data_IF_964712291953
#
_entry.id   IF_964712291953
#
_cell.length_a   1.000
_cell.length_b   1.000
_cell.length_c   1.000
_cell.angle_alpha   90.00
_cell.angle_beta   90.00
_cell.angle_gamma   90.00
#
_symmetry.space_group_name_H-M   'P 1'
#
loop_
_entity.id
_entity.type
_entity.pdbx_description
1 polymer ?
#
# COMPACT_ATOMS: atom_id res chain seq x y z
N UNK A 1 -6.59 -21.75 -23.48
CA UNK A 1 -7.71 -23.01 -23.61
C UNK A 1 -7.67 -24.25 -22.70
N UNK A 2 -6.14 -24.51 -22.06
CA UNK A 2 -5.76 -25.68 -22.31
C UNK A 2 -5.83 -26.00 -20.83
N UNK A 3 -6.36 -25.28 -19.64
CA UNK A 3 -6.59 -25.80 -18.51
C UNK A 3 -8.03 -25.78 -17.87
N UNK A 4 -8.90 -25.29 -18.94
CA UNK A 4 -10.45 -25.66 -18.61
C UNK A 4 -11.06 -27.37 -18.15
N UNK A 5 -10.05 -28.26 -19.13
CA UNK A 5 -10.60 -29.83 -18.69
C UNK A 5 -10.26 -30.36 -17.06
N UNK A 6 -8.70 -30.03 -17.39
CA UNK A 6 -8.24 -30.23 -16.10
C UNK A 6 -9.46 -29.82 -14.80
N UNK A 7 -9.78 -28.51 -14.81
CA UNK A 7 -10.29 -27.57 -13.68
C UNK A 7 -11.80 -28.04 -13.32
N UNK A 8 -12.22 -28.76 -14.55
CA UNK A 8 -13.65 -29.54 -14.35
C UNK A 8 -13.34 -31.30 -13.96
N UNK A 9 -12.59 -31.53 -13.39
CA UNK A 9 -12.32 -33.02 -13.26
C UNK A 9 -11.39 -32.43 -11.50
N UNK A 10 -10.82 -31.79 -10.80
CA UNK A 10 -10.60 -31.49 -10.04
C UNK A 10 -11.63 -30.82 -8.75
N UNK A 11 -12.66 -29.97 -9.88
CA UNK A 11 -14.05 -29.79 -9.35
C UNK A 11 -14.93 -30.89 -8.86
N UNK A 12 -14.96 -31.81 -9.73
CA UNK A 12 -15.80 -33.29 -9.62
C UNK A 12 -15.45 -34.20 -8.71
N UNK A 13 -14.17 -34.13 -8.00
CA UNK A 13 -13.36 -34.46 -6.88
C UNK A 13 -13.31 -33.71 -5.51
N UNK A 14 -13.92 -32.57 -5.80
CA UNK A 14 -13.84 -31.11 -4.23
C UNK A 14 -12.74 -31.06 -4.50
N UNK A 15 -12.00 -30.96 -5.57
CA UNK A 15 -10.08 -30.63 -5.19
C UNK A 15 -10.11 -29.34 -5.74
N UNK A 16 -9.45 -28.42 -5.40
CA UNK A 16 -8.59 -27.39 -6.65
C UNK A 16 -7.35 -27.37 -7.34
N UNK A 17 -7.76 -26.72 -8.74
CA UNK A 17 -6.51 -27.07 -9.30
C UNK A 17 -5.97 -26.27 -8.95
N UNK A 18 -4.52 -26.85 -9.12
CA UNK A 18 -3.03 -25.84 -8.71
C UNK A 18 -2.21 -26.02 -10.23
N UNK A 19 -1.75 -25.25 -10.91
CA UNK A 19 -0.92 -25.27 -11.89
C UNK A 19 0.32 -25.40 -11.56
N UNK A 20 1.17 -26.48 -11.73
CA UNK A 20 2.89 -27.19 -11.25
C UNK A 20 3.46 -26.57 -12.24
N UNK A 21 3.86 -25.54 -12.66
CA UNK A 21 5.12 -24.94 -13.33
C UNK A 21 6.75 -25.69 -13.25
N UNK A 22 6.96 -25.87 -12.05
CA UNK A 22 7.78 -26.34 -11.85
C UNK A 22 7.90 -27.26 -10.55
N UNK A 23 8.95 -28.43 -9.95
CA UNK A 23 9.13 -28.70 -8.79
C UNK A 23 9.82 -27.77 -7.46
N UNK A 24 9.71 -26.29 -7.99
CA UNK A 24 10.29 -25.09 -6.62
C UNK A 24 8.46 -25.47 -5.82
N UNK A 25 7.51 -25.25 -7.14
CA UNK A 25 5.90 -24.89 -6.68
C UNK A 25 5.68 -25.64 -5.64
N UNK A 26 5.99 -26.79 -5.59
CA UNK A 26 5.76 -27.76 -4.62
C UNK A 26 6.58 -28.04 -3.08
N UNK A 27 7.65 -26.80 -3.28
CA UNK A 27 8.60 -27.00 -2.18
C UNK A 27 8.04 -26.00 -0.67
N UNK A 28 6.41 -25.38 -0.60
CA UNK A 28 5.79 -24.98 0.48
C UNK A 28 5.06 -26.07 1.26
N UNK A 29 4.46 -26.81 0.18
CA UNK A 29 3.67 -27.79 0.43
C UNK A 29 4.65 -28.72 1.49
N UNK A 30 5.95 -29.13 1.40
CA UNK A 30 7.02 -29.52 2.47
C UNK A 30 6.57 -29.48 4.24
N UNK A 31 6.11 -27.78 4.37
CA UNK A 31 6.23 -27.66 5.39
C UNK A 31 4.23 -27.46 5.57
N UNK A 32 3.43 -27.67 4.93
CA UNK A 32 2.33 -27.66 4.83
C UNK A 32 1.86 -28.32 5.40
N UNK A 33 0.29 -28.28 6.41
CA UNK A 33 -0.83 -29.35 7.10
C UNK A 33 -1.84 -30.05 5.61
N UNK A 34 -1.70 -30.14 4.92
CA UNK A 34 -2.36 -30.25 3.59
C UNK A 34 -2.34 -31.75 2.73
N UNK A 35 -2.99 -31.83 2.11
CA UNK A 35 -2.86 -33.26 1.54
C UNK A 35 -2.85 -32.61 -0.38
N UNK A 36 -2.20 -33.15 -1.12
CA UNK A 36 -2.06 -32.78 -2.55
C UNK A 36 -1.94 -33.81 -3.71
N UNK A 37 -2.93 -34.34 -4.23
CA UNK A 37 -3.04 -35.23 -5.45
C UNK A 37 -2.40 -34.76 -6.74
N UNK A 38 -1.31 -34.88 -6.96
CA UNK A 38 -1.11 -34.57 -8.37
C UNK A 38 -0.94 -35.18 -9.55
N UNK A 39 -1.50 -34.83 -10.81
CA UNK A 39 -1.99 -35.64 -12.30
C UNK A 39 -0.92 -35.29 -12.93
N UNK A 40 -0.35 -36.04 -13.96
CA UNK A 40 0.15 -35.55 -14.60
C UNK A 40 -0.85 -36.01 -15.91
N UNK A 41 -1.19 -34.42 -17.17
CA UNK A 41 -2.31 -34.57 -18.08
C UNK A 41 -1.22 -34.93 -19.20
N UNK A 42 -1.77 -35.85 -20.22
CA UNK A 42 -1.20 -36.66 -21.11
C UNK A 42 -2.36 -37.10 -22.35
N UNK A 43 -2.32 -36.00 -23.40
CA UNK A 43 -3.21 -35.92 -24.37
C UNK A 43 -3.69 -37.35 -25.03
N UNK A 44 -4.99 -37.92 -24.45
CA UNK A 44 -5.58 -39.05 -25.06
C UNK A 44 -5.93 -40.59 -24.36
N UNK A 45 -5.40 -40.26 -23.02
CA UNK A 45 -5.76 -41.92 -22.74
C UNK A 45 -6.89 -41.61 -21.26
N UNK A 46 -7.84 -42.45 -20.88
CA UNK A 46 -8.63 -42.69 -19.62
C UNK A 46 -7.02 -43.18 -18.62
N UNK A 47 -7.41 -42.28 -17.43
CA UNK A 47 -7.04 -42.48 -15.99
C UNK A 47 -6.03 -43.85 -15.42
N UNK A 48 -5.38 -43.25 -14.96
CA UNK A 48 -4.67 -44.38 -13.95
C UNK A 48 -6.13 -44.20 -12.56
N UNK A 49 -6.10 -45.69 -12.02
CA UNK A 49 -7.19 -45.77 -11.30
C UNK A 49 -6.60 -45.00 -10.04
N UNK A 50 -7.42 -44.85 -8.89
CA UNK A 50 -6.89 -44.09 -7.81
C UNK A 50 -6.44 -45.62 -6.99
N UNK A 51 -5.66 -45.51 -6.42
CA UNK A 51 -4.89 -47.10 -5.52
C UNK A 51 -5.52 -47.44 -4.78
N UNK A 52 -5.78 -48.66 -5.04
CA UNK A 52 -7.39 -49.39 -3.86
C UNK A 52 -6.84 -48.99 -2.55
N UNK A 53 -5.79 -48.58 -2.16
CA UNK A 53 -5.21 -48.41 -0.36
C UNK A 53 -4.21 -46.80 -0.68
N UNK A 54 -4.71 -46.37 0.45
CA UNK A 54 -3.74 -45.20 0.77
C UNK A 54 -2.56 -45.80 1.57
N UNK A 55 -2.13 -47.10 1.15
CA UNK A 55 -0.85 -47.77 1.21
C UNK A 55 0.52 -46.72 0.29
N UNK A 56 1.22 -45.90 0.77
CA UNK A 56 1.69 -45.14 0.38
C UNK A 56 3.16 -46.45 0.54
N UNK A 57 3.38 -47.28 0.38
CA UNK A 57 4.51 -48.09 0.23
C UNK A 57 5.82 -47.01 0.13
N UNK A 58 6.45 -47.20 1.45
CA UNK A 58 7.86 -46.26 0.77
C UNK A 58 8.91 -47.08 -0.41
N UNK A 59 8.64 -47.08 -1.59
CA UNK A 59 9.61 -47.30 -1.98
C UNK A 59 11.13 -46.71 -2.18
N UNK A 60 11.82 -48.04 -1.57
CA UNK A 60 13.23 -47.81 -1.20
C UNK A 60 14.29 -46.22 -1.82
N UNK A 61 13.90 -45.84 -3.13
CA UNK A 61 14.86 -45.92 -4.49
C UNK A 61 14.33 -44.84 -5.14
N UNK A 62 12.69 -44.51 -4.36
CA UNK A 62 12.36 -42.57 -4.94
C UNK A 62 13.55 -41.55 -4.79
N UNK A 63 14.59 -41.38 -5.08
CA UNK A 63 15.57 -40.34 -5.67
C UNK A 63 15.26 -39.43 -6.60
N UNK A 64 14.46 -38.00 -6.11
CA UNK A 64 14.51 -36.39 -7.13
C UNK A 64 16.21 -36.95 -8.05
N UNK A 65 15.57 -37.20 -9.26
CA UNK A 65 16.54 -36.69 -10.20
C UNK A 65 16.28 -36.71 -11.67
N UNK A 66 17.44 -36.73 -12.79
CA UNK A 66 16.92 -35.74 -14.10
C UNK A 66 15.99 -36.55 -14.94
N UNK A 67 15.67 -37.90 -14.29
CA UNK A 67 14.43 -38.55 -14.87
C UNK A 67 13.07 -38.76 -14.66
N UNK A 68 13.28 -38.54 -13.38
CA UNK A 68 11.74 -38.84 -12.65
C UNK A 68 11.25 -37.57 -12.02
N UNK A 69 9.57 -37.54 -11.83
CA UNK A 69 9.42 -36.23 -10.99
C UNK A 69 8.13 -36.84 -9.34
N UNK A 70 8.08 -36.62 -8.59
CA UNK A 70 7.57 -37.16 -7.45
C UNK A 70 6.55 -36.35 -7.12
N UNK A 71 5.22 -36.68 -6.58
CA UNK A 71 3.90 -36.69 -5.87
C UNK A 71 4.70 -36.95 -4.25
N UNK A 72 4.39 -35.59 -3.40
CA UNK A 72 4.66 -35.78 -2.11
C UNK A 72 3.06 -36.07 -1.29
N UNK A 73 2.80 -36.49 -0.34
CA UNK A 73 1.64 -36.55 0.54
C UNK A 73 2.09 -36.43 1.97
N UNK A 74 1.83 -35.19 2.60
CA UNK A 74 2.21 -35.19 4.19
C UNK A 74 0.66 -36.08 4.69
N UNK A 75 0.41 -36.59 5.74
CA UNK A 75 -0.17 -37.35 6.69
C UNK A 75 0.79 -37.89 8.04
N UNK A 76 0.50 -36.91 9.04
CA UNK A 76 0.84 -37.30 10.51
C UNK A 76 2.18 -37.77 10.66
N UNK A 77 3.16 -36.58 9.76
CA UNK A 77 4.37 -36.80 9.59
C UNK A 77 5.00 -38.22 9.20
N UNK A 78 4.20 -38.91 8.59
CA UNK A 78 4.48 -40.07 7.30
C UNK A 78 4.26 -39.34 5.87
N UNK A 79 5.45 -39.47 4.89
CA UNK A 79 5.49 -38.93 3.89
C UNK A 79 5.55 -40.00 2.31
N UNK A 80 3.97 -40.05 1.92
CA UNK A 80 4.53 -40.85 0.44
C UNK A 80 4.99 -40.31 -0.69
N UNK A 81 5.87 -41.03 -1.31
CA UNK A 81 6.47 -40.39 -2.39
C UNK A 81 6.06 -41.38 -3.73
N UNK A 82 5.21 -41.04 -4.46
CA UNK A 82 5.11 -41.73 -6.09
C UNK A 82 5.94 -41.38 -7.26
N UNK A 83 7.19 -41.30 -8.09
CA UNK A 83 7.62 -41.09 -9.33
C UNK A 83 6.67 -41.40 -10.53
N UNK A 84 7.11 -40.61 -11.27
CA UNK A 84 6.78 -40.43 -12.40
C UNK A 84 7.76 -40.27 -13.32
N UNK A 85 8.11 -40.77 -14.46
CA UNK A 85 8.83 -41.06 -16.11
C UNK A 85 9.14 -39.72 -16.35
N UNK A 86 10.30 -39.13 -16.21
CA UNK A 86 10.24 -37.71 -17.45
C UNK A 86 10.33 -38.33 -19.04
N UNK A 87 9.21 -37.18 -19.70
CA UNK A 87 9.17 -37.66 -21.21
C UNK A 87 7.85 -36.67 -21.80
N UNK A 88 7.27 -36.61 -21.19
CA UNK A 88 5.86 -35.45 -21.33
C UNK A 88 6.46 -34.14 -20.74
N UNK A 89 6.45 -32.84 -21.87
CA UNK A 89 6.30 -32.13 -20.75
C UNK A 89 5.20 -31.62 -20.26
N UNK A 90 6.09 -30.84 -18.98
CA UNK A 90 5.11 -30.06 -18.11
C UNK A 90 4.45 -31.46 -16.45
N UNK A 91 4.77 -30.90 -15.66
CA UNK A 91 3.58 -31.30 -14.69
C UNK A 91 1.74 -30.95 -14.71
N UNK A 92 1.71 -30.19 -15.61
CA UNK A 92 0.31 -29.54 -16.36
C UNK A 92 -0.37 -29.08 -15.20
N UNK A 93 -1.34 -29.48 -13.99
CA UNK A 93 -1.80 -29.20 -13.07
C UNK A 93 -2.13 -30.52 -11.81
N UNK A 94 -2.04 -30.06 -10.50
CA UNK A 94 -2.36 -31.03 -9.69
C UNK A 94 -3.90 -30.65 -9.53
N UNK A 95 -4.55 -31.58 -8.45
CA UNK A 95 -5.57 -31.54 -7.57
C UNK A 95 -5.32 -31.09 -6.13
N UNK A 96 -5.86 -30.18 -5.31
CA UNK A 96 -5.37 -29.74 -4.04
C UNK A 96 -6.62 -30.21 -3.32
N UNK A 97 -6.35 -30.82 -2.13
CA UNK A 97 -7.27 -30.68 -1.19
C UNK A 97 -7.16 -31.20 0.34
N UNK A 98 -7.16 -30.19 1.05
CA UNK A 98 -6.89 -29.44 2.36
C UNK A 98 -7.12 -30.83 2.98
N UNK A 99 -6.16 -31.40 3.60
CA UNK A 99 -6.36 -32.81 4.80
C UNK A 99 -7.14 -32.19 6.14
N UNK A 100 -6.78 -31.04 6.30
CA UNK A 100 -7.29 -30.86 7.61
C UNK A 100 -7.34 -29.03 7.22
N UNK A 101 -7.98 -28.36 7.60
CA UNK A 101 -8.52 -26.47 7.63
C UNK A 101 -7.17 -26.42 8.96
N UNK A 102 -7.03 -25.34 9.09
CA UNK A 102 -6.10 -24.68 9.66
C UNK A 102 -6.94 -24.52 10.90
N UNK A 103 -6.44 -23.81 12.16
CA UNK A 103 -7.17 -23.18 13.49
C UNK A 103 -8.10 -22.17 12.80
N UNK A 104 -9.27 -22.81 13.34
CA UNK A 104 -10.66 -21.50 13.56
C UNK A 104 -11.36 -21.90 11.49
N UNK A 105 -10.67 -22.35 11.19
CA UNK A 105 -11.54 -22.82 9.70
C UNK A 105 -12.54 -24.38 9.93
N UNK A 106 -13.32 -24.15 9.30
CA UNK A 106 -14.50 -25.67 9.09
C UNK A 106 -14.17 -25.83 7.81
N UNK A 107 -13.52 -27.58 7.83
CA UNK A 107 -13.97 -27.95 6.40
C UNK A 107 -15.09 -28.57 6.19
N UNK A 108 -15.82 -28.06 4.83
CA UNK A 108 -16.72 -28.42 4.02
C UNK A 108 -16.58 -28.63 2.33
N UNK A 109 -17.01 -29.49 2.15
CA UNK A 109 -16.81 -30.57 0.67
C UNK A 109 -15.72 -29.82 0.32
N UNK A 110 -14.75 -30.49 0.97
CA UNK A 110 -13.31 -30.44 0.62
C UNK A 110 -12.66 -28.98 0.07
N UNK A 111 -12.84 -27.83 1.15
CA UNK A 111 -12.80 -26.76 1.12
C UNK A 111 -12.75 -25.86 2.54
N UNK A 112 -12.06 -25.32 2.70
CA UNK A 112 -11.97 -24.60 4.05
C UNK A 112 -12.66 -23.05 4.30
N UNK A 113 -13.25 -22.81 5.36
CA UNK A 113 -14.38 -21.74 5.60
C UNK A 113 -14.06 -21.10 6.77
N UNK A 114 -14.02 -19.64 7.08
CA UNK A 114 -14.32 -18.96 8.03
C UNK A 114 -14.86 -17.77 7.98
N UNK A 115 -15.52 -17.26 9.06
CA UNK A 115 -16.20 -16.17 10.11
C UNK A 115 -15.13 -15.33 10.37
N UNK A 116 -15.27 -13.87 9.89
CA UNK A 116 -14.67 -12.74 9.80
C UNK A 116 -15.49 -11.31 10.42
N UNK A 117 -15.07 -10.88 11.32
CA UNK A 117 -16.05 -9.67 11.97
C UNK A 117 -15.43 -8.27 10.71
N UNK A 118 -16.68 -8.10 10.27
CA UNK A 118 -16.35 -6.63 9.50
C UNK A 118 -16.12 -5.24 10.24
N UNK A 119 -15.46 -4.92 10.87
CA UNK A 119 -15.19 -3.22 11.26
C UNK A 119 -16.68 -2.62 11.00
N UNK A 120 -17.17 -2.20 11.87
CA UNK A 120 -18.01 -1.11 11.71
C UNK A 120 -17.28 0.72 11.52
N UNK A 121 -17.92 1.33 10.66
CA UNK A 121 -17.50 2.82 10.91
C UNK A 121 -16.30 3.60 9.93
N UNK A 122 -15.86 2.41 8.92
CA UNK A 122 -14.85 3.38 8.00
C UNK A 122 -15.65 3.84 7.34
N UNK A 123 -14.99 5.11 6.65
CA UNK A 123 -15.47 5.42 4.99
C UNK A 123 -15.04 4.56 3.82
N UNK A 124 -14.77 3.36 4.10
CA UNK A 124 -14.65 2.34 3.07
C UNK A 124 -15.30 1.30 2.77
N UNK A 125 -15.98 1.20 1.98
CA UNK A 125 -17.16 0.13 1.71
C UNK A 125 -17.17 -1.23 2.31
N UNK A 126 -18.38 -1.68 2.96
CA UNK A 126 -18.24 -2.66 3.41
C UNK A 126 -17.33 -4.16 2.93
N UNK A 127 -17.48 -4.40 1.67
CA UNK A 127 -17.48 -5.32 0.68
C UNK A 127 -15.64 -5.14 0.66
N UNK A 128 -15.22 -4.13 0.87
CA UNK A 128 -13.54 -4.06 0.28
C UNK A 128 -13.33 -3.92 1.86
N UNK A 129 -13.60 -4.45 2.96
CA UNK A 129 -13.37 -4.56 4.69
C UNK A 129 -13.33 -5.96 4.87
N UNK A 130 -14.29 -6.53 3.83
CA UNK A 130 -14.29 -8.33 4.21
C UNK A 130 -13.73 -8.66 3.19
N UNK A 131 -13.08 -8.21 2.43
CA UNK A 131 -12.40 -8.63 1.36
C UNK A 131 -10.95 -8.33 1.87
N UNK A 132 -10.35 -7.38 2.83
CA UNK A 132 -9.73 -7.50 3.37
C UNK A 132 -8.82 -7.95 4.40
N UNK A 133 -10.64 -8.31 5.72
CA UNK A 133 -10.53 -9.64 6.71
C UNK A 133 -10.20 -10.70 5.61
N UNK A 134 -10.30 -11.20 4.85
CA UNK A 134 -10.36 -12.41 4.13
C UNK A 134 -8.89 -12.49 3.74
N UNK A 135 -8.48 -11.45 3.11
CA UNK A 135 -7.17 -11.87 2.33
C UNK A 135 -6.09 -11.49 3.35
N UNK A 136 -6.13 -10.52 4.20
CA UNK A 136 -5.30 -11.01 5.27
C UNK A 136 -4.47 -12.44 5.88
N UNK A 137 -5.48 -13.28 5.57
CA UNK A 137 -5.16 -14.42 5.55
C UNK A 137 -4.58 -15.82 4.70
N UNK A 138 -4.63 -14.93 3.60
CA UNK A 138 -4.68 -15.87 2.41
C UNK A 138 -6.09 -16.56 1.78
N UNK A 139 -7.21 -15.86 2.49
CA UNK A 139 -8.47 -16.14 1.86
C UNK A 139 -8.91 -15.02 0.51
N UNK A 140 -10.01 -15.70 0.14
CA UNK A 140 -10.85 -14.97 -0.35
C UNK A 140 -12.08 -14.36 0.41
N UNK A 141 -13.38 -13.66 -0.19
CA UNK A 141 -14.56 -13.96 0.85
C UNK A 141 -14.90 -15.35 -0.30
N UNK A 142 -15.96 -15.65 0.63
CA UNK A 142 -16.10 -16.92 0.51
C UNK A 142 -17.00 -17.43 -1.01
N UNK A 143 -17.08 -18.36 -2.11
CA UNK A 143 -18.11 -18.28 -3.16
C UNK A 143 -19.15 -19.57 -2.99
N UNK A 144 -19.85 -19.43 -2.70
CA UNK A 144 -20.72 -21.01 -2.47
C UNK A 144 -21.06 -21.52 -4.13
N UNK A 145 -20.98 -22.57 -4.24
CA UNK A 145 -20.83 -23.13 -5.55
C UNK A 145 -22.33 -23.88 -5.65
N UNK A 146 -22.47 -24.14 -4.74
CA UNK A 146 -23.82 -25.36 -4.16
C UNK A 146 -24.81 -25.11 -3.40
N UNK A 147 -25.74 -25.24 -3.47
CA UNK A 147 -27.07 -25.25 -2.10
C UNK A 147 -26.16 -25.86 -0.86
N UNK A 148 -25.77 -26.66 -0.68
CA UNK A 148 -25.32 -27.40 0.55
C UNK A 148 -24.43 -26.50 1.07
N UNK A 149 -23.07 -26.14 0.29
CA UNK A 149 -22.67 -25.36 0.91
C UNK A 149 -22.46 -23.88 1.44
N UNK A 150 -24.24 -23.52 0.52
CA UNK A 150 -24.82 -22.16 0.80
C UNK A 150 -25.55 -22.54 2.41
N UNK A 151 -26.28 -23.47 2.70
CA UNK A 151 -26.54 -24.37 3.94
C UNK A 151 -25.43 -23.80 5.15
N UNK A 152 -24.22 -24.94 4.77
CA UNK A 152 -23.00 -25.12 5.58
C UNK A 152 -22.62 -23.37 6.50
N UNK A 153 -22.69 -22.27 5.14
CA UNK A 153 -22.00 -21.51 5.50
C UNK A 153 -22.83 -20.65 6.59
N UNK A 154 -24.29 -20.62 6.11
CA UNK A 154 -25.65 -20.29 7.10
C UNK A 154 -25.71 -20.64 8.40
N UNK A 155 -25.33 -22.31 8.69
CA UNK A 155 -25.17 -22.80 10.03
C UNK A 155 -23.88 -22.31 10.76
N UNK A 156 -22.74 -22.07 9.94
CA UNK A 156 -21.35 -21.85 10.73
C UNK A 156 -21.89 -20.11 10.86
N UNK A 157 -21.99 -19.33 10.25
CA UNK A 157 -23.10 -18.09 10.69
C UNK A 157 -23.92 -17.61 11.97
N UNK A 158 -24.69 -19.35 12.31
CA UNK A 158 -25.30 -19.02 13.40
C UNK A 158 -24.49 -19.87 14.54
N UNK A 159 -23.54 -20.53 14.38
CA UNK A 159 -23.28 -21.00 15.28
C UNK A 159 -21.66 -20.15 16.23
N UNK A 160 -21.04 -18.99 15.16
CA UNK A 160 -20.79 -17.72 15.42
C UNK A 160 -21.35 -16.73 16.22
N UNK A 161 -23.03 -16.56 15.87
CA UNK A 161 -23.88 -15.78 16.67
C UNK A 161 -23.96 -15.81 18.23
N UNK A 162 -24.43 -17.30 18.14
CA UNK A 162 -25.01 -17.73 19.32
C UNK A 162 -24.16 -17.55 20.53
N UNK A 163 -22.94 -16.95 20.19
CA UNK A 163 -21.51 -16.25 21.92
C UNK A 163 -22.10 -15.33 22.12
N UNK A 164 -22.28 -14.07 21.20
CA UNK A 164 -21.93 -12.50 21.21
C UNK A 164 -23.60 -12.07 21.41
N UNK A 165 -24.97 -12.17 21.28
CA UNK A 165 -25.74 -11.18 22.34
C UNK A 165 -27.48 -11.87 21.81
N UNK A 166 -28.60 -11.92 22.76
CA UNK A 166 -29.28 -12.89 22.34
C UNK A 166 -30.43 -12.02 22.00
N UNK A 167 -30.11 -11.86 20.53
CA UNK A 167 -31.16 -10.99 19.70
C UNK A 167 -31.96 -11.66 18.58
N UNK A 168 -33.05 -12.05 18.63
CA UNK A 168 -33.92 -12.94 17.59
C UNK A 168 -33.61 -12.10 15.63
N UNK A 169 -32.20 -11.76 15.47
CA UNK A 169 -32.04 -10.51 14.69
C UNK A 169 -31.64 -11.87 13.40
N UNK A 170 -31.58 -10.76 12.08
CA UNK A 170 -31.21 -11.17 11.20
C UNK A 170 -29.77 -11.56 10.66
N UNK A 171 -28.67 -12.46 10.75
CA UNK A 171 -27.39 -12.37 10.22
C UNK A 171 -26.96 -11.88 8.89
N UNK A 172 -26.57 -11.09 9.05
CA UNK A 172 -25.98 -11.01 6.95
C UNK A 172 -24.27 -11.48 6.66
N UNK A 173 -23.87 -12.04 5.91
CA UNK A 173 -22.72 -12.41 5.73
C UNK A 173 -22.38 -11.98 4.18
N UNK A 174 -21.10 -11.24 4.49
CA UNK A 174 -20.68 -11.22 2.86
C UNK A 174 -20.04 -11.93 2.39
N UNK A 175 -20.48 -12.34 1.05
CA UNK A 175 -19.74 -13.26 -0.13
C UNK A 175 -19.18 -12.58 -1.01
N UNK A 176 -18.20 -14.27 -1.30
CA UNK A 176 -17.35 -13.56 -2.92
C UNK A 176 -17.80 -13.15 -3.77
N UNK A 177 -18.16 -12.06 -4.77
CA UNK A 177 -18.14 -12.01 -6.12
C UNK A 177 -16.55 -12.91 -6.78
N UNK A 178 -16.96 -12.64 -8.04
CA UNK A 178 -15.97 -12.74 -9.15
C UNK A 178 -15.88 -11.69 -10.19
N UNK A 179 -16.51 -11.35 -10.44
CA UNK A 179 -16.62 -9.70 -11.48
C UNK A 179 -17.44 -8.54 -11.01
N UNK A 180 -17.20 -7.50 -11.05
CA UNK A 180 -18.22 -5.92 -10.95
C UNK A 180 -19.49 -5.82 -12.20
N UNK A 181 -19.01 -6.71 -12.49
CA UNK A 181 -20.46 -7.11 -14.23
C UNK A 181 -21.43 -8.33 -13.37
N UNK A 182 -21.31 -8.98 -12.31
CA UNK A 182 -22.39 -9.73 -11.59
C UNK A 182 -21.93 -11.10 -12.43
N UNK A 183 -21.20 -11.40 -12.76
CA UNK A 183 -20.57 -12.71 -13.87
C UNK A 183 -20.17 -13.77 -12.47
N UNK A 184 -21.07 -14.62 -12.28
CA UNK A 184 -20.87 -15.55 -11.09
C UNK A 184 -19.59 -16.94 -11.55
N UNK A 185 -19.32 -16.59 -12.99
CA UNK A 185 -18.02 -17.83 -13.14
C UNK A 185 -17.27 -18.23 -13.04
N UNK A 186 -16.33 -16.92 -12.97
CA UNK A 186 -14.77 -16.91 -12.60
C UNK A 186 -13.94 -16.80 -13.63
N UNK A 187 -14.77 -15.99 -14.41
CA UNK A 187 -13.68 -16.46 -16.25
C UNK A 187 -13.44 -18.07 -16.19
N UNK A 188 -14.55 -19.12 -15.36
CA UNK A 188 -14.32 -20.47 -15.61
C UNK A 188 -13.46 -20.85 -13.73
N UNK A 189 -13.14 -20.39 -13.19
CA UNK A 189 -12.47 -20.42 -11.95
C UNK A 189 -13.66 -21.11 -10.51
N UNK A 190 -14.91 -20.84 -11.16
CA UNK A 190 -16.24 -21.42 -10.13
C UNK A 190 -17.14 -21.90 -11.07
N UNK A 191 -17.65 -23.15 -10.94
CA UNK A 191 -18.93 -22.91 -11.62
C UNK A 191 -20.34 -23.67 -10.50
N UNK A 192 -21.12 -22.68 -10.37
CA UNK A 192 -21.78 -22.48 -9.36
C UNK A 192 -23.30 -23.16 -10.31
N UNK A 193 -23.63 -24.02 -9.43
CA UNK A 193 -25.23 -24.54 -9.71
C UNK A 193 -26.18 -24.00 -10.53
N UNK A 194 -27.00 -24.51 -11.02
CA UNK A 194 -28.46 -23.19 -11.56
C UNK A 194 -29.07 -22.84 -10.31
N UNK A 195 -29.36 -23.80 -9.21
CA UNK A 195 -29.81 -22.87 -8.11
C UNK A 195 -28.98 -22.02 -7.58
N UNK A 196 -27.80 -21.53 -7.52
CA UNK A 196 -27.20 -20.53 -7.53
C UNK A 196 -26.95 -19.35 -8.04
N UNK A 197 -26.95 -19.66 -9.48
CA UNK A 197 -27.30 -18.78 -10.21
C UNK A 197 -28.52 -18.01 -10.36
N UNK A 198 -29.57 -18.59 -10.17
CA UNK A 198 -30.58 -18.88 -9.98
C UNK A 198 -31.28 -17.55 -8.61
N UNK A 199 -30.88 -17.75 -7.60
CA UNK A 199 -31.05 -17.41 -6.66
C UNK A 199 -29.90 -15.90 -6.76
N UNK A 200 -28.57 -16.06 -7.18
CA UNK A 200 -28.16 -14.62 -7.48
C UNK A 200 -28.51 -13.64 -8.53
N UNK A 201 -30.25 -14.22 -9.30
CA UNK A 201 -30.00 -13.32 -10.60
C UNK A 201 -30.65 -11.95 -9.88
N UNK A 202 -30.88 -11.57 -11.88
CA UNK A 202 -30.82 -10.54 -12.07
C UNK A 202 -30.99 -9.00 -11.64
N UNK A 203 -30.14 -8.80 -10.73
CA UNK A 203 -29.99 -6.86 -10.12
C UNK A 203 -29.83 -6.10 -10.90
N UNK A 204 -30.14 -5.22 -10.94
CA UNK A 204 -30.51 -3.53 -11.23
C UNK A 204 -28.61 -3.51 -11.71
N UNK A 205 -28.25 -2.46 -12.61
CA UNK A 205 -26.96 -1.85 -12.70
C UNK A 205 -25.93 -1.76 -11.55
N UNK A 206 -26.51 -1.37 -10.37
CA UNK A 206 -25.71 -0.80 -8.87
C UNK A 206 -25.93 -1.66 -8.21
N UNK A 207 -26.06 -3.10 -8.41
CA UNK A 207 -26.15 -4.23 -7.15
C UNK A 207 -25.46 -5.50 -7.75
N UNK A 208 -23.81 -5.23 -7.66
CA UNK A 208 -23.49 -6.27 -8.19
C UNK A 208 -22.70 -7.03 -7.07
N UNK A 209 -22.86 -6.38 -5.83
CA UNK A 209 -23.07 -7.57 -4.62
C UNK A 209 -23.60 -8.39 -3.92
N UNK A 210 -23.20 -9.47 -3.35
CA UNK A 210 -24.11 -10.15 -2.85
C UNK A 210 -23.54 -11.01 -1.37
N UNK A 211 -24.90 -11.10 -0.48
CA UNK A 211 -24.46 -11.24 0.96
C UNK A 211 -25.68 -12.36 0.83
N UNK A 212 -25.68 -13.15 2.26
CA UNK A 212 -25.97 -14.28 2.67
C UNK A 212 -26.95 -13.61 4.17
N UNK A 213 -28.22 -13.97 3.69
CA UNK A 213 -29.45 -13.24 4.62
C UNK A 213 -29.64 -14.79 5.45
N UNK A 214 -29.52 -14.99 6.50
CA UNK A 214 -29.69 -15.87 7.64
C UNK A 214 -30.17 -15.80 8.52
N UNK A 215 -31.46 -16.33 8.88
CA UNK A 215 -32.58 -16.46 9.60
C UNK A 215 -31.70 -16.73 11.17
N UNK A 216 -31.61 -16.03 12.13
CA UNK A 216 -31.12 -16.52 13.64
C UNK A 216 -31.22 -17.87 14.19
N UNK A 217 -32.63 -18.34 14.19
CA UNK A 217 -33.32 -18.94 14.80
C UNK A 217 -33.23 -20.76 13.85
N UNK A 218 -34.39 -20.40 13.00
CA UNK A 218 -34.59 -21.24 11.67
C UNK A 218 -35.33 -20.24 10.58
N UNK A 219 -35.02 -21.10 9.04
CA UNK A 219 -35.29 -20.62 8.12
C UNK A 219 -33.62 -21.09 7.16
N UNK A 220 -34.68 -20.57 5.52
CA UNK A 220 -33.85 -21.30 4.98
C UNK A 220 -33.02 -19.64 4.45
N UNK A 221 -31.46 -19.93 4.49
CA UNK A 221 -30.41 -18.47 4.29
C UNK A 221 -31.07 -18.00 2.63
N UNK A 222 -31.07 -17.44 2.10
CA UNK A 222 -30.97 -16.61 0.92
C UNK A 222 -30.25 -15.44 0.61
N UNK A 223 -29.63 -15.76 -0.49
CA UNK A 223 -28.46 -14.97 -1.59
C UNK A 223 -29.72 -13.40 -1.67
N UNK A 224 -28.85 -12.20 -1.44
CA UNK A 224 -29.44 -11.06 -1.37
C UNK A 224 -28.72 -9.76 -1.95
N UNK A 225 -28.75 -9.25 -3.19
CA UNK A 225 -28.15 -8.49 -3.59
C UNK A 225 -28.15 -7.01 -2.55
N UNK A 226 -26.84 -6.63 -3.28
CA UNK A 226 -26.51 -5.43 -2.40
C UNK A 226 -25.11 -4.64 -3.13
N UNK A 227 -25.10 -3.10 -2.73
CA UNK A 227 -23.99 -2.37 -3.46
C UNK A 227 -22.66 -2.83 -2.84
N UNK A 228 -21.71 -2.03 -3.27
CA UNK A 228 -20.48 -2.46 -2.33
C UNK A 228 -20.33 -1.93 -0.74
N UNK A 229 -21.46 -0.71 -0.76
CA UNK A 229 -21.20 -0.47 0.77
C UNK A 229 -21.69 -1.68 1.65
N UNK A 230 -22.53 -2.75 1.26
CA UNK A 230 -22.67 -3.60 2.28
C UNK A 230 -24.32 -3.31 2.77
N UNK A 231 -24.93 -4.40 3.02
CA UNK A 231 -26.11 -3.73 4.28
C UNK A 231 -26.27 -3.72 5.21
N UNK A 232 -26.81 -2.36 5.74
CA UNK A 232 -26.49 -2.22 7.22
C UNK A 232 -27.21 -2.97 8.10
N UNK A 233 -26.47 -3.11 9.10
CA UNK A 233 -26.56 -4.26 10.40
C UNK A 233 -25.01 -5.53 9.82
N UNK A 234 -24.78 -6.03 8.45
CA UNK A 234 -23.82 -6.29 8.58
C UNK A 234 -22.51 -6.06 9.31
N UNK A 235 -22.07 -7.74 9.93
CA UNK A 235 -20.75 -7.43 11.35
C UNK A 235 -20.01 -8.81 10.22
N UNK A 236 -20.00 -9.71 9.47
CA UNK A 236 -19.44 -10.46 9.46
C UNK A 236 -19.31 -10.94 7.79
N UNK A 237 -18.09 -11.79 7.49
CA UNK A 237 -17.36 -11.74 6.02
C UNK A 237 -16.79 -13.25 6.28
N UNK A 238 -17.84 -14.14 5.28
CA UNK A 238 -17.28 -15.66 5.24
C UNK A 238 -16.13 -15.48 3.97
N UNK A 239 -14.83 -16.36 4.49
CA UNK A 239 -13.85 -16.38 4.15
C UNK A 239 -13.34 -17.71 3.62
N UNK A 240 -13.23 -18.18 2.14
CA UNK A 240 -12.63 -19.11 1.70
C UNK A 240 -11.58 -19.58 1.70
N UNK A 241 -10.49 -20.35 2.57
CA UNK A 241 -8.91 -20.56 2.27
C UNK A 241 -8.54 -21.23 1.28
N UNK A 242 -7.69 -21.08 0.59
CA UNK A 242 -7.15 -21.38 -0.46
C UNK A 242 -8.07 -22.11 -1.55
N UNK A 243 -7.81 -21.49 -2.62
CA UNK A 243 -7.94 -21.65 -4.31
C UNK A 243 -6.75 -22.00 -4.70
N UNK A 244 -6.46 -22.01 -5.96
CA UNK A 244 -5.12 -22.19 -6.76
C UNK A 244 -3.62 -21.13 -5.98
N UNK A 245 -3.09 -21.88 -5.23
CA UNK A 245 -1.85 -21.61 -4.63
C UNK A 245 -0.75 -20.88 -4.93
N UNK A 246 -1.20 -20.26 -6.27
CA UNK A 246 -0.36 -19.12 -7.35
C UNK A 246 -1.26 -17.37 -7.26
N UNK A 247 -0.96 -16.73 -7.80
CA UNK A 247 -1.45 -15.62 -8.26
C UNK A 247 -1.57 -15.30 -9.70
N UNK A 248 -2.49 -15.35 -10.37
CA UNK A 248 -2.13 -15.43 -12.01
C UNK A 248 -1.95 -14.70 -12.73
N UNK A 249 -2.10 -13.01 -11.70
CA UNK A 249 -1.53 -11.63 -12.34
C UNK A 249 -0.75 -11.41 -11.77
N UNK A 250 0.18 -10.65 -12.60
CA UNK A 250 0.88 -10.18 -11.96
C UNK A 250 1.03 -9.24 -10.96
N UNK A 251 1.74 -8.78 -10.36
CA UNK A 251 1.72 -7.97 -8.84
C UNK A 251 1.54 -6.97 -9.37
N UNK A 252 0.46 -5.74 -8.84
CA UNK A 252 0.13 -4.25 -9.09
C UNK A 252 1.18 -3.72 -10.19
N UNK A 253 0.95 -2.65 -10.88
CA UNK A 253 2.30 -2.03 -11.66
C UNK A 253 2.64 -1.09 -10.51
N UNK A 254 4.53 -0.40 -10.56
CA UNK A 254 4.46 0.02 -9.52
C UNK A 254 4.47 1.90 -10.16
N UNK A 255 3.98 2.36 -8.70
CA UNK A 255 3.35 3.66 -9.11
C UNK A 255 4.52 4.90 -9.89
N UNK A 256 4.46 5.65 -10.51
CA UNK A 256 5.27 6.70 -11.22
C UNK A 256 6.81 7.05 -10.51
N UNK A 257 6.12 6.94 -9.11
CA UNK A 257 7.85 7.47 -8.10
C UNK A 257 8.50 6.38 -7.33
N UNK A 258 8.60 5.07 -8.33
CA UNK A 258 8.71 4.02 -7.49
C UNK A 258 9.44 2.64 -8.35
N UNK A 259 10.10 1.79 -8.25
CA UNK A 259 10.69 0.48 -9.25
C UNK A 259 9.83 -0.98 -8.71
N UNK A 260 9.22 -1.65 -9.53
CA UNK A 260 8.90 -3.15 -8.83
C UNK A 260 10.36 -3.86 -8.82
N UNK A 261 10.65 -4.33 -7.88
CA UNK A 261 11.72 -5.51 -7.82
C UNK A 261 10.71 -7.00 -7.58
N UNK A 262 10.59 -7.83 -8.50
CA UNK A 262 10.02 -9.21 -8.69
C UNK A 262 10.83 -10.10 -9.25
N UNK A 263 10.65 -11.43 -8.36
CA UNK A 263 11.46 -12.50 -9.49
C UNK A 263 10.57 -13.35 -9.87
N UNK A 264 9.39 -13.05 -10.49
CA UNK A 264 8.39 -13.83 -11.57
C UNK A 264 7.70 -14.68 -10.11
N UNK A 265 7.77 -14.66 -9.17
CA UNK A 265 7.35 -15.95 -8.40
C UNK A 265 6.17 -15.87 -8.39
N UNK A 266 4.92 -16.41 -8.50
CA UNK A 266 3.66 -16.66 -8.53
C UNK A 266 2.98 -17.15 -7.18
N UNK A 267 4.17 -17.72 -6.69
CA UNK A 267 3.41 -18.75 -5.32
C UNK A 267 3.43 -18.54 -4.32
N UNK A 268 2.12 -18.37 -3.78
CA UNK A 268 1.49 -18.21 -2.26
C UNK A 268 2.67 -17.95 -1.34
N UNK A 269 3.01 -16.71 -0.71
CA UNK A 269 4.40 -15.84 -0.03
C UNK A 269 5.27 -15.84 -0.65
N UNK A 270 4.81 -15.80 -2.03
CA UNK A 270 5.84 -14.75 -3.00
C UNK A 270 5.57 -13.16 -2.62
N UNK A 271 6.37 -12.46 -2.88
CA UNK A 271 7.04 -11.35 -2.65
C UNK A 271 7.38 -10.06 -3.87
N UNK A 272 6.65 -9.50 -4.12
CA UNK A 272 6.87 -8.14 -5.04
C UNK A 272 7.74 -7.10 -4.05
N UNK A 273 8.99 -6.58 -4.59
CA UNK A 273 9.27 -5.47 -3.59
C UNK A 273 9.08 -4.56 -4.47
N UNK A 274 8.86 -3.22 -3.73
CA UNK A 274 8.67 -1.72 -4.38
C UNK A 274 9.57 -0.76 -3.66
N UNK A 275 11.07 -0.22 -4.47
CA UNK A 275 11.75 0.33 -3.85
C UNK A 275 11.17 1.86 -4.19
N UNK A 276 10.85 2.80 -3.24
CA UNK A 276 10.15 4.13 -3.03
C UNK A 276 11.57 4.96 -3.96
N UNK A 277 11.56 5.68 -4.87
CA UNK A 277 13.05 6.92 -5.62
C UNK A 277 12.94 7.81 -3.94
N UNK A 278 14.32 8.55 -3.90
CA UNK A 278 14.97 9.05 -3.72
C UNK A 278 13.64 10.20 -2.79
N UNK A 279 13.43 10.72 -1.57
CA UNK A 279 12.17 11.84 -1.25
C UNK A 279 10.81 11.12 -1.20
N UNK A 280 10.44 9.40 -1.59
CA UNK A 280 9.01 9.68 -1.06
C UNK A 280 9.44 7.84 -0.47
N UNK A 281 8.30 7.34 0.32
CA UNK A 281 8.14 6.34 1.35
C UNK A 281 6.74 5.62 1.14
N UNK A 282 6.90 4.57 1.72
CA UNK A 282 5.84 3.81 1.71
C UNK A 282 4.97 4.23 3.22
N UNK A 283 3.94 4.58 2.96
CA UNK A 283 2.99 4.93 4.45
C UNK A 283 3.21 5.99 5.33
N UNK A 284 3.65 7.17 4.30
CA UNK A 284 3.90 8.09 4.92
C UNK A 284 4.84 8.11 6.01
N UNK A 285 5.54 7.17 6.01
CA UNK A 285 6.66 7.04 7.45
C UNK A 285 8.11 6.72 6.66
N UNK A 286 8.89 7.78 7.12
CA UNK A 286 10.26 8.23 6.30
C UNK A 286 11.30 6.86 6.66
N UNK A 287 10.77 5.86 7.48
CA UNK A 287 11.62 4.90 7.94
C UNK A 287 11.49 3.41 6.41
N UNK A 288 10.26 3.75 5.76
CA UNK A 288 10.56 2.84 4.56
C UNK A 288 10.39 2.92 3.28
N UNK A 289 11.81 2.92 2.80
CA UNK A 289 11.91 3.41 1.49
C UNK A 289 11.39 1.94 0.61
N UNK A 290 10.73 1.54 1.14
CA UNK A 290 10.31 0.20 0.17
C UNK A 290 8.78 -0.53 0.74
N UNK A 291 8.14 -0.67 0.35
CA UNK A 291 6.72 -1.13 0.13
C UNK A 291 6.73 -3.08 -0.38
N UNK A 292 5.74 -3.65 -0.07
CA UNK A 292 5.97 -5.17 -0.22
C UNK A 292 4.40 -5.42 -1.05
N UNK A 293 4.00 -6.21 -1.71
CA UNK A 293 3.25 -6.93 -2.20
C UNK A 293 3.30 -8.69 -1.89
N UNK A 294 2.76 -9.12 -1.50
CA UNK A 294 2.46 -10.45 -1.27
C UNK A 294 1.48 -11.27 -2.10
N UNK A 295 1.90 -12.28 -2.71
CA UNK A 295 1.10 -13.43 -3.45
C UNK A 295 0.22 -14.48 -2.23
N UNK A 296 -1.16 -14.01 -1.72
CA UNK A 296 -1.89 -14.20 -1.08
C UNK A 296 -2.50 -15.86 -1.36
N UNK A 297 -1.88 -16.63 -2.65
CA UNK A 297 -2.94 -17.17 -3.78
C UNK A 297 -3.86 -16.59 -4.72
N UNK A 298 -4.87 -17.35 -5.83
CA UNK A 298 -5.54 -16.52 -6.51
C UNK A 298 -6.32 -16.17 -6.17
N UNK A 299 -7.11 -16.65 -4.78
CA UNK A 299 -8.56 -15.85 -4.35
C UNK A 299 -7.75 -14.49 -3.25
N UNK A 300 -6.51 -14.88 -2.95
CA UNK A 300 -6.07 -13.68 -1.95
C UNK A 300 -5.36 -12.44 -2.60
N UNK A 301 -4.92 -13.17 -4.18
CA UNK A 301 -4.03 -11.64 -4.58
C UNK A 301 -3.11 -11.39 -3.95
N UNK A 302 -2.75 -10.55 -4.80
CA UNK A 302 -1.65 -9.37 -4.59
C UNK A 302 -1.84 -8.35 -3.47
N UNK A 303 -1.35 -8.62 -2.31
CA UNK A 303 -2.25 -7.78 -1.23
C UNK A 303 -0.63 -6.98 -0.91
N UNK A 304 -1.59 -5.50 -1.09
CA UNK A 304 -0.07 -4.51 -0.83
C UNK A 304 0.17 -3.90 0.64
N UNK A 305 1.31 -3.60 1.36
CA UNK A 305 1.50 -3.22 2.44
C UNK A 305 1.18 -1.77 2.08
N UNK A 306 0.13 -1.28 1.82
CA UNK A 306 -0.22 0.53 1.98
C UNK A 306 0.39 1.18 1.02
N UNK A 307 -0.08 2.36 0.40
CA UNK A 307 0.78 2.99 -1.05
C UNK A 307 1.67 3.81 -0.30
N UNK A 308 2.85 4.03 -1.71
CA UNK A 308 4.19 5.17 -1.42
C UNK A 308 3.49 6.82 -1.59
N UNK A 309 3.91 6.97 -0.78
CA UNK A 309 3.18 8.77 -0.95
C UNK A 309 4.75 9.92 -0.71
N UNK A 310 4.69 10.90 -1.19
CA UNK A 310 5.75 11.97 -0.44
C UNK A 310 5.74 12.17 0.51
N UNK A 311 6.76 12.42 1.86
CA UNK A 311 6.58 12.60 3.20
C UNK A 311 7.44 13.66 3.56
N UNK A 312 6.92 14.92 4.35
CA UNK A 312 7.65 15.67 5.42
C UNK A 312 8.88 15.41 5.50
N UNK A 313 10.22 15.71 5.15
CA UNK A 313 11.44 15.15 5.41
C UNK A 313 12.05 16.52 6.75
N UNK A 314 12.24 17.38 5.79
CA UNK A 314 13.12 18.47 6.43
C UNK A 314 11.77 19.14 7.05
N UNK A 315 11.21 18.94 8.23
CA UNK A 315 10.22 19.68 9.12
C UNK A 315 10.95 20.57 9.83
N UNK A 316 12.10 20.51 10.72
CA UNK A 316 12.86 21.23 11.34
C UNK A 316 13.61 21.97 10.40
N UNK A 317 13.16 23.22 9.94
CA UNK A 317 14.14 24.75 9.56
C UNK A 317 15.07 25.16 10.64
N UNK A 318 16.16 25.86 10.27
CA UNK A 318 16.87 26.70 10.84
C UNK A 318 15.91 27.78 11.37
N UNK A 319 16.32 28.12 12.49
CA UNK A 319 15.41 29.48 12.52
C UNK A 319 16.12 31.01 12.15
N UNK A 320 15.61 32.14 11.31
CA UNK A 320 16.58 33.09 11.27
C UNK A 320 17.30 33.91 12.38
N UNK A 321 18.39 34.52 12.05
CA UNK A 321 19.34 35.15 13.18
C UNK A 321 18.63 36.22 13.62
N UNK A 322 17.82 36.96 12.93
CA UNK A 322 16.46 38.43 13.20
C UNK A 322 15.33 38.09 12.61
N UNK A 323 14.68 38.42 13.36
CA UNK A 323 13.16 38.50 12.97
C UNK A 323 12.31 39.31 11.57
N UNK A 324 13.77 39.91 11.65
CA UNK A 324 13.04 41.09 10.33
C UNK A 324 13.64 40.26 9.07
N UNK A 325 14.41 39.13 9.06
CA UNK A 325 14.70 37.92 7.80
C UNK A 325 13.18 37.39 7.62
N UNK A 326 12.46 37.39 6.46
CA UNK A 326 11.05 36.68 6.00
C UNK A 326 11.73 35.31 5.36
N UNK A 327 10.89 34.14 6.12
CA UNK A 327 10.42 33.02 6.13
C UNK A 327 9.62 32.47 4.79
N UNK A 328 9.83 32.40 3.38
CA UNK A 328 8.89 31.48 2.92
C UNK A 328 8.99 29.96 2.65
N UNK A 329 8.00 29.57 3.71
CA UNK A 329 7.69 28.35 3.90
C UNK A 329 6.68 27.81 2.93
N UNK A 330 6.94 26.40 2.00
CA UNK A 330 5.98 25.96 1.29
C UNK A 330 5.34 24.36 1.74
N UNK A 331 4.66 23.68 2.16
CA UNK A 331 4.21 22.21 2.01
C UNK A 331 5.38 21.21 1.03
N UNK A 332 6.15 22.38 -0.18
CA UNK A 332 7.24 21.82 -0.75
C UNK A 332 8.08 21.95 -0.32
N UNK A 333 8.09 22.83 0.42
CA UNK A 333 9.99 23.16 0.80
C UNK A 333 10.47 21.91 1.81
N UNK A 334 9.62 20.54 2.23
CA UNK A 334 9.52 20.14 3.70
C UNK A 334 9.96 18.57 2.84
N UNK A 335 10.26 18.81 1.45
CA UNK A 335 10.64 17.34 0.93
C UNK A 335 11.99 17.19 0.23
N UNK A 336 12.19 16.23 -0.25
CA UNK A 336 13.66 15.82 -0.72
C UNK A 336 14.08 16.97 -1.82
N UNK A 337 15.18 17.69 -1.89
CA UNK A 337 15.09 19.03 -2.88
C UNK A 337 14.34 20.12 -2.76
N UNK A 338 13.07 20.40 -1.44
CA UNK A 338 12.56 20.97 -1.69
C UNK A 338 13.03 22.12 -1.29
N UNK A 339 12.44 23.63 -1.58
CA UNK A 339 13.39 24.57 -1.06
C UNK A 339 12.69 25.45 -0.11
N UNK A 340 13.49 26.08 1.02
CA UNK A 340 13.12 27.52 2.02
C UNK A 340 13.57 28.36 1.69
N UNK A 341 13.57 29.38 1.21
CA UNK A 341 13.87 30.60 0.77
C UNK A 341 13.80 32.11 2.11
N UNK A 342 14.41 32.34 2.34
CA UNK A 342 15.16 33.56 3.58
C UNK A 342 14.95 35.12 2.75
N UNK A 343 14.51 36.18 3.20
CA UNK A 343 14.47 37.17 2.06
C UNK A 343 14.88 38.22 3.17
N UNK A 344 16.07 38.98 2.94
CA UNK A 344 16.86 40.21 3.82
C UNK A 344 16.06 40.80 3.83
N UNK A 345 15.63 42.49 5.08
CA UNK A 345 15.20 43.18 4.47
C UNK A 345 15.55 44.39 3.67
N UNK A 346 14.46 44.89 3.36
CA UNK A 346 14.62 45.79 2.13
C UNK A 346 16.03 46.98 2.29
N UNK A 347 16.97 46.45 1.33
CA UNK A 347 18.07 47.62 1.00
C UNK A 347 18.79 46.42 2.43
N UNK A 348 19.21 45.58 2.92
CA UNK A 348 19.96 44.48 3.59
C UNK A 348 20.57 43.15 2.61
N UNK A 349 21.12 42.74 3.15
CA UNK A 349 21.71 41.75 2.60
C UNK A 349 22.78 40.76 3.69
N UNK A 350 23.14 40.18 2.75
CA UNK A 350 24.07 39.13 3.74
C UNK A 350 25.20 39.31 3.38
N UNK A 351 26.74 39.22 4.02
CA UNK A 351 28.09 39.03 3.58
C UNK A 351 28.48 39.00 2.35
N UNK A 352 27.88 38.72 1.88
CA UNK A 352 28.10 37.86 0.36
C UNK A 352 26.86 38.63 -1.05
N UNK A 353 26.47 39.87 -0.37
CA UNK A 353 25.78 40.61 -1.24
C UNK A 353 24.47 40.06 -1.63
N UNK A 354 23.55 38.96 -0.78
CA UNK A 354 22.81 38.24 -1.10
C UNK A 354 21.28 39.27 -0.54
N UNK A 355 20.78 39.43 -1.21
CA UNK A 355 19.42 39.52 -0.55
C UNK A 355 18.02 38.78 -0.20
N UNK A 356 18.77 36.99 -0.31
CA UNK A 356 17.95 36.41 -0.85
C UNK A 356 18.86 34.73 -0.24
N UNK A 357 18.33 33.86 0.70
CA UNK A 357 19.05 32.89 0.98
C UNK A 357 18.36 31.68 0.60
N UNK A 358 19.01 30.75 -0.06
CA UNK A 358 17.93 29.30 -0.10
C UNK A 358 18.57 28.34 0.06
N UNK A 359 17.87 27.52 0.91
CA UNK A 359 18.28 26.39 1.63
C UNK A 359 17.68 25.41 1.24
N UNK A 360 17.99 23.84 0.90
CA UNK A 360 17.78 22.86 0.10
C UNK A 360 17.82 21.86 0.85
N UNK A 361 16.20 21.34 1.45
CA UNK A 361 16.39 19.63 2.16
C UNK A 361 16.88 18.35 1.14
N UNK A 362 17.98 18.18 2.15
CA UNK A 362 18.86 17.20 1.63
C UNK A 362 18.94 16.23 2.23
N UNK A 363 19.35 14.83 1.76
CA UNK A 363 19.84 13.62 2.71
C UNK A 363 21.39 14.00 3.05
N UNK A 364 21.68 13.65 4.05
CA UNK A 364 22.84 13.81 5.37
C UNK A 364 23.19 12.85 5.69
N UNK A 365 24.24 12.52 6.72
CA UNK A 365 24.39 11.42 7.87
C UNK A 365 23.61 11.65 8.59
N UNK A 366 22.82 10.78 8.91
CA UNK A 366 21.75 10.72 10.07
C UNK A 366 20.44 10.91 9.56
N UNK A 367 19.85 11.83 8.14
CA UNK A 367 18.71 11.66 8.22
C UNK A 367 18.64 12.91 7.09
N UNK A 368 17.52 13.49 7.27
CA UNK A 368 17.01 14.71 6.34
C UNK A 368 17.38 15.92 6.76
N UNK A 369 17.77 17.37 6.53
CA UNK A 369 18.39 18.69 6.63
C UNK A 369 18.27 19.60 5.78
N UNK A 370 17.65 20.77 6.21
CA UNK A 370 18.23 22.06 5.18
C UNK A 370 19.90 22.61 4.88
N UNK A 371 19.66 21.82 3.95
CA UNK A 371 21.56 22.69 3.48
C UNK A 371 21.62 24.13 2.75
N UNK A 372 22.39 25.00 3.48
CA UNK A 372 23.25 25.30 4.41
C UNK A 372 22.33 24.80 5.55
N UNK A 373 22.74 24.54 7.13
CA UNK A 373 22.72 24.28 8.23
C UNK A 373 21.96 25.67 9.17
N UNK A 374 22.61 26.29 8.74
CA UNK A 374 22.17 28.11 8.99
C UNK A 374 21.88 29.26 8.25
N UNK A 375 20.63 30.20 8.87
CA UNK A 375 20.67 31.19 7.91
C UNK A 375 21.41 32.58 8.54
N UNK A 376 22.28 32.82 7.34
CA UNK A 376 22.92 33.86 7.64
C UNK A 376 22.38 35.48 7.71
N UNK A 377 23.18 36.17 8.77
CA UNK A 377 22.72 37.20 9.05
C UNK A 377 22.82 38.22 8.18
N UNK A 378 21.71 39.38 7.80
CA UNK A 378 21.58 40.48 7.03
C UNK A 378 21.86 41.55 7.91
N UNK A 379 23.13 41.62 8.12
CA UNK A 379 23.84 42.33 8.56
C UNK A 379 24.52 43.60 7.72
N UNK A 380 24.70 43.70 6.37
CA UNK A 380 24.98 44.72 5.44
C UNK A 380 24.00 45.40 4.91
N UNK A 381 23.90 46.64 4.73
CA UNK A 381 23.14 48.00 4.28
C UNK A 381 23.77 48.08 2.62
N UNK A 382 22.93 48.06 1.62
CA UNK A 382 22.44 48.03 0.06
C UNK A 382 22.48 49.80 0.02
N UNK A 383 22.76 49.98 -1.01
CA UNK A 383 23.17 51.46 -1.66
C UNK A 383 23.01 52.58 -0.81
N UNK A 384 23.42 53.52 -1.43
CA UNK A 384 23.68 54.55 -0.85
C UNK A 384 22.22 55.09 0.29
N UNK A 385 22.39 55.72 1.58
CA UNK A 385 21.63 56.33 2.52
C UNK A 385 20.94 57.47 1.93
N UNK A 386 19.68 57.51 1.66
CA UNK A 386 18.83 58.70 0.97
C UNK A 386 18.81 59.87 2.41
N UNK A 387 19.21 61.14 2.05
CA UNK A 387 18.60 62.04 2.79
C UNK A 387 18.68 63.28 1.72
N UNK A 388 17.50 63.84 2.17
CA UNK A 388 16.91 64.44 1.54
C UNK A 388 17.87 66.28 1.64
N UNK A 389 18.37 66.78 0.46
CA UNK A 389 19.09 68.08 0.85
C UNK A 389 20.58 67.86 1.34
N UNK A 390 20.92 66.15 1.18
CA UNK A 390 22.05 66.07 1.71
C UNK A 390 23.24 65.17 0.95
N UNK A 391 24.69 65.89 0.74
CA UNK A 391 25.23 64.04 0.18
C UNK A 391 25.85 63.14 1.40
N UNK A 392 26.03 62.36 0.88
CA UNK A 392 26.30 61.76 1.75
C UNK A 392 28.02 61.02 1.46
N UNK A 393 29.05 60.53 2.53
CA UNK A 393 30.44 59.91 2.44
C UNK A 393 30.40 58.82 2.02
N UNK A 394 29.26 58.04 1.44
CA UNK A 394 29.00 56.62 1.29
C UNK A 394 29.53 56.27 -0.04
N UNK A 395 30.29 55.36 -0.09
CA UNK A 395 31.38 54.49 -1.01
C UNK A 395 30.84 53.25 -1.75
N UNK A 396 30.34 53.60 -3.18
CA UNK A 396 29.68 52.16 -3.39
C UNK A 396 30.60 51.01 -3.17
N UNK A 397 32.08 51.01 -3.37
CA UNK A 397 32.84 49.71 -3.06
C UNK A 397 33.09 49.44 -2.07
N UNK A 398 32.37 50.53 -0.93
CA UNK A 398 32.71 49.62 0.55
C UNK A 398 31.25 48.67 0.70
N UNK A 399 31.09 48.03 1.79
CA UNK A 399 29.95 47.07 2.25
C UNK A 399 29.95 47.55 3.75
N UNK A 400 28.67 48.07 3.85
CA UNK A 400 28.46 48.92 5.24
C UNK A 400 27.86 47.66 6.23
N UNK A 401 28.21 47.25 6.91
CA UNK A 401 28.05 46.71 8.42
C UNK A 401 26.95 47.00 9.63
N UNK A 402 25.97 46.31 9.93
CA UNK A 402 25.31 46.75 11.15
C UNK A 402 26.38 47.70 12.42
N UNK A 403 25.68 48.62 12.73
CA UNK A 403 26.58 49.42 13.39
C UNK A 403 27.79 50.55 12.84
N UNK A 404 27.85 50.43 11.54
CA UNK A 404 28.52 51.26 10.86
C UNK A 404 28.02 52.14 10.65
N UNK A 405 28.20 53.98 10.24
CA UNK A 405 28.02 54.64 10.22
C UNK A 405 28.88 55.50 8.58
N UNK A 406 27.96 56.33 7.63
CA UNK A 406 28.43 57.51 7.10
C UNK A 406 27.62 58.76 7.40
N UNK A 407 28.72 60.01 7.46
CA UNK A 407 28.33 60.89 7.38
C UNK A 407 27.32 61.39 6.47
N UNK A 408 25.95 62.42 6.60
CA UNK A 408 25.47 63.31 5.79
C UNK A 408 25.50 64.43 6.10
N UNK A 409 25.92 65.35 4.58
CA UNK A 409 26.51 67.01 5.05
C UNK A 409 25.08 67.38 4.05
N UNK A 410 24.59 68.50 4.76
CA UNK A 410 23.26 69.34 4.43
C UNK A 410 24.28 70.24 2.86
N UNK A 411 23.21 70.28 1.95
CA UNK A 411 23.81 70.93 0.70
C UNK A 411 23.53 72.66 1.43
N UNK A 412 24.30 73.63 0.41
CA UNK A 412 24.36 74.96 0.81
C UNK A 412 22.79 75.46 0.98
N UNK A 413 22.97 76.67 2.29
CA UNK A 413 21.61 77.06 2.47
C UNK A 413 20.60 76.19 3.68
N UNK A 414 21.11 74.71 3.83
CA UNK A 414 20.29 73.95 4.48
C UNK A 414 20.98 73.40 5.76
N UNK A 415 20.39 72.69 6.51
CA UNK A 415 20.95 72.64 8.17
C UNK A 415 19.77 71.20 8.69
N UNK A 416 20.24 70.32 9.20
CA UNK A 416 19.52 69.45 10.24
C UNK A 416 18.81 69.88 11.32
N UNK A 417 19.39 70.88 12.17
CA UNK A 417 18.90 71.79 13.09
C UNK A 417 19.01 73.24 13.13
N UNK A 418 19.36 73.95 14.11
CA UNK A 418 19.54 75.71 13.92
C UNK A 418 21.19 75.65 13.35
N UNK A 419 22.24 74.99 13.72
CA UNK A 419 23.27 74.74 13.43
C UNK A 419 24.22 73.77 12.82
N UNK A 420 23.50 72.40 13.12
CA UNK A 420 24.09 71.40 12.50
C UNK A 420 23.85 71.27 10.92
N UNK A 421 25.50 70.95 10.51
CA UNK A 421 25.56 70.62 8.88
C UNK A 421 25.62 69.46 8.34
N UNK A 422 26.44 68.73 9.45
CA UNK A 422 26.59 67.42 9.28
C UNK A 422 26.15 66.23 10.16
N UNK A 423 25.68 64.89 9.86
CA UNK A 423 24.76 64.13 10.99
C UNK A 423 25.38 62.48 10.58
N UNK A 424 25.37 61.72 11.53
CA UNK A 424 25.81 60.19 10.96
C UNK A 424 24.64 59.71 11.01
N UNK A 425 24.41 58.77 9.47
CA UNK A 425 23.44 58.37 9.37
C UNK A 425 24.14 56.59 9.24
N UNK A 426 23.21 55.65 10.75
CA UNK A 426 23.67 54.08 11.09
C UNK A 426 23.51 53.24 10.03
N UNK A 427 23.83 52.37 9.89
CA UNK A 427 23.51 50.83 9.17
C UNK A 427 22.45 50.44 10.34
N UNK A 428 21.36 50.07 10.60
CA UNK A 428 20.45 49.19 11.39
C UNK A 428 20.24 48.06 10.62
N UNK A 429 19.75 47.27 12.06
CA UNK A 429 19.34 45.69 11.21
C UNK A 429 17.85 46.01 10.34
N UNK A 430 17.33 47.29 10.14
CA UNK A 430 16.18 47.21 9.40
C UNK A 430 16.89 48.27 7.70
N UNK A 431 17.82 48.58 7.58
CA UNK A 431 18.63 49.48 6.75
C UNK A 431 19.40 50.91 7.46
N UNK A 432 19.35 51.73 6.69
CA UNK A 432 20.06 52.58 6.71
C UNK A 432 18.90 53.44 7.55
N UNK A 433 18.95 53.56 8.77
CA UNK A 433 18.61 54.55 9.29
C UNK A 433 18.31 56.02 8.97
N UNK A 434 16.88 56.35 8.71
CA UNK A 434 16.23 57.41 8.12
C UNK A 434 16.20 59.02 9.17
N UNK A 435 17.31 59.53 8.51
CA UNK A 435 16.86 61.00 8.97
C UNK A 435 16.12 61.32 8.66
N UNK A 436 15.59 63.08 9.26
CA UNK A 436 14.77 63.88 8.75
C UNK A 436 15.43 64.94 7.78
N UNK A 437 15.18 65.40 6.89
CA UNK A 437 15.28 66.21 5.75
C UNK A 437 16.56 67.23 6.22
N UNK A 438 17.06 67.64 5.52
CA UNK A 438 18.05 69.44 6.03
C UNK A 438 16.73 70.27 5.46
N UNK A 439 16.38 71.17 6.61
CA UNK A 439 15.83 72.12 6.09
C UNK A 439 16.13 73.38 5.89
N UNK A 440 15.98 74.75 5.54
CA UNK A 440 16.48 76.02 4.93
C UNK A 440 16.69 76.35 6.40
N UNK A 441 18.23 76.91 6.25
CA UNK A 441 18.29 77.96 7.26
C UNK A 441 18.62 79.35 7.17
N UNK A 442 17.49 80.10 7.58
CA UNK A 442 17.80 81.88 8.07
C UNK A 442 18.82 81.81 8.59
N UNK A 443 19.99 81.99 8.19
CA UNK A 443 21.48 82.99 8.37
C UNK A 443 21.23 84.08 9.20
#
# INVERSE_FOLDING_TARGET
MSLLLPFFRCEAEGASLAPIHSLKDLTPMTTDRLYYTAHIWTSGSLQPPLPPELSCHPLPDCKAGRDKSCLVVNRDSAFGRQCFPRGREGLGAACVQPARCPPHYSLHNNKCYSLKGVPKGAASSLYMQGLLACSGEGAALAFPEDEQTLLFLADLARSSFIGSTGGAGEIQVLLGLNDITGNWTAGGLYNPSEAIVSQAGISPPDFHYRYLKVPALTGLPVLAPSTIHGPPGTSLASCQLYGLTVCREEPPPPALNMDRIWDFNFTAGAVARYVCYPGYFADRDTRWGTQLAECRGQLGDWVVSEQSSLANLCVDGPSPPSALIKEARTPASLHLNGTLTFTCPQRMATRDLAATQILTCSLVPGGYAFRPAAVEACDVCLGEPKVEHATTNWQRTQTYVVGEHVLATCGRGHAFDATEKSREVSCTEAGWHVLGSCYEGSY
#
